data_IF_210235850413
#
_entry.id   IF_210235850413
#
_cell.length_a   1.000
_cell.length_b   1.000
_cell.length_c   1.000
_cell.angle_alpha   90.00
_cell.angle_beta   90.00
_cell.angle_gamma   90.00
#
_symmetry.space_group_name_H-M   'P 1'
#
loop_
_entity.id
_entity.type
_entity.pdbx_description
1 polymer ?
#
# COMPACT_ATOMS: atom_id res chain seq x y z
N UNK A 1 18.79 46.20 -36.99
CA UNK A 1 17.80 45.89 -36.38
C UNK A 1 16.76 45.54 -37.65
N UNK A 2 15.66 44.27 -37.76
CA UNK A 2 14.78 43.85 -38.31
C UNK A 2 14.07 43.46 -37.12
N UNK A 3 12.60 43.94 -36.63
CA UNK A 3 11.81 43.37 -35.76
C UNK A 3 10.97 42.35 -36.56
N UNK A 4 10.64 41.47 -36.54
CA UNK A 4 9.43 40.47 -37.06
C UNK A 4 7.89 40.53 -36.29
N UNK A 5 7.10 40.30 -36.49
CA UNK A 5 5.77 40.90 -35.93
C UNK A 5 5.33 39.73 -35.13
N UNK A 6 5.36 39.45 -33.72
CA UNK A 6 4.28 38.39 -32.55
C UNK A 6 2.96 38.35 -33.28
N UNK A 7 2.71 37.00 -34.00
CA UNK A 7 1.17 37.18 -34.20
C UNK A 7 0.74 35.80 -32.45
N UNK A 8 0.08 36.69 -32.06
CA UNK A 8 -0.60 35.99 -30.58
C UNK A 8 -2.24 35.84 -31.53
N UNK A 9 -2.39 34.00 -30.97
CA UNK A 9 -3.33 33.38 -31.39
C UNK A 9 -3.81 33.03 -29.83
N UNK A 10 -4.93 34.09 -29.91
CA UNK A 10 -5.83 33.82 -28.69
C UNK A 10 -6.58 32.82 -28.99
N UNK A 11 -6.74 31.80 -28.23
CA UNK A 11 -7.57 30.58 -28.13
C UNK A 11 -8.84 30.33 -27.01
N UNK A 12 -9.77 31.29 -27.35
CA UNK A 12 -10.59 31.65 -26.48
C UNK A 12 -11.68 30.27 -26.16
N UNK A 13 -11.29 29.09 -25.31
CA UNK A 13 -12.20 27.58 -25.38
C UNK A 13 -13.49 28.07 -24.23
N UNK A 14 -14.12 28.05 -24.27
CA UNK A 14 -15.15 28.58 -23.62
C UNK A 14 -15.56 27.09 -23.12
N UNK A 15 -15.38 26.59 -21.78
CA UNK A 15 -15.99 25.05 -21.91
C UNK A 15 -17.41 25.21 -20.89
N UNK A 16 -18.37 24.85 -21.99
CA UNK A 16 -19.82 24.98 -21.33
C UNK A 16 -19.84 23.37 -20.10
N UNK A 17 -19.95 23.87 -19.19
CA UNK A 17 -20.20 22.88 -17.88
C UNK A 17 -21.91 22.53 -18.39
N UNK A 18 -22.18 21.47 -18.65
CA UNK A 18 -23.13 20.08 -18.86
C UNK A 18 -23.67 19.48 -17.78
N UNK A 19 -24.03 20.49 -16.90
CA UNK A 19 -24.69 19.45 -15.76
C UNK A 19 -25.94 18.96 -15.90
N UNK A 20 -25.41 17.29 -16.07
CA UNK A 20 -26.34 16.66 -16.04
C UNK A 20 -26.75 16.28 -14.94
N UNK A 21 -27.95 17.16 -14.55
CA UNK A 21 -28.64 16.54 -13.14
C UNK A 21 -30.18 15.72 -13.38
N UNK A 22 -29.48 14.21 -13.78
CA UNK A 22 -30.81 13.42 -13.78
C UNK A 22 -31.10 12.99 -12.29
N UNK A 23 -32.20 13.79 -11.65
CA UNK A 23 -32.72 13.15 -10.09
C UNK A 23 -34.27 13.01 -10.26
N UNK A 24 -34.21 11.73 -10.46
CA UNK A 24 -35.71 10.82 -10.25
C UNK A 24 -36.09 10.34 -8.70
N UNK A 25 -36.81 10.99 -8.10
CA UNK A 25 -37.35 10.92 -6.80
C UNK A 25 -37.89 9.40 -6.72
N UNK A 26 -37.66 8.40 -5.86
CA UNK A 26 -38.50 7.25 -5.64
C UNK A 26 -38.39 7.08 -3.71
N UNK A 27 -39.43 7.42 -3.50
CA UNK A 27 -40.53 6.87 -2.56
C UNK A 27 -39.57 6.39 -0.97
N UNK A 28 -39.70 7.27 -0.11
CA UNK A 28 -39.95 6.69 1.26
C UNK A 28 -40.58 5.70 1.43
N UNK A 29 -39.99 4.88 2.50
CA UNK A 29 -40.66 3.97 3.36
C UNK A 29 -39.73 3.09 4.01
N UNK A 30 -39.75 4.05 5.52
CA UNK A 30 -39.72 3.54 6.61
C UNK A 30 -40.47 2.54 6.94
N UNK A 31 -40.42 0.95 7.71
CA UNK A 31 -41.13 1.36 9.00
C UNK A 31 -39.72 0.79 10.28
N UNK A 32 -39.91 0.98 11.57
CA UNK A 32 -39.88 0.19 12.48
C UNK A 32 -39.00 -0.76 12.67
N UNK A 33 -37.74 -0.44 13.66
CA UNK A 33 -38.01 -0.79 14.99
C UNK A 33 -38.60 -1.86 15.71
N UNK A 34 -37.84 -2.60 16.15
CA UNK A 34 -38.43 -3.91 16.93
C UNK A 34 -37.60 -3.84 18.11
N UNK A 35 -37.45 -3.29 18.81
CA UNK A 35 -37.02 -3.82 20.15
C UNK A 35 -37.84 -5.16 20.60
N UNK A 36 -36.81 -5.83 20.88
CA UNK A 36 -37.25 -6.88 21.93
C UNK A 36 -36.30 -7.49 23.06
N UNK A 37 -36.40 -6.59 24.27
CA UNK A 37 -36.05 -7.32 25.15
C UNK A 37 -36.25 -8.54 25.86
N UNK A 38 -35.32 -9.56 25.61
CA UNK A 38 -35.48 -10.46 26.52
C UNK A 38 -34.66 -10.49 27.78
N UNK A 39 -35.55 -10.04 28.79
CA UNK A 39 -35.10 -10.26 30.23
C UNK A 39 -34.99 -11.68 30.78
N UNK A 40 -34.09 -12.66 31.05
CA UNK A 40 -33.74 -13.83 31.73
C UNK A 40 -33.69 -13.37 32.81
N UNK A 41 -33.98 -12.87 34.11
CA UNK A 41 -33.42 -13.34 35.41
C UNK A 41 -33.63 -14.58 35.94
N UNK A 42 -32.14 -15.54 36.56
CA UNK A 42 -32.32 -16.26 37.62
C UNK A 42 -30.97 -16.52 39.40
N UNK A 43 -31.23 -16.51 39.78
CA UNK A 43 -30.81 -16.02 41.04
C UNK A 43 -29.80 -16.90 41.44
N UNK A 44 -29.12 -17.12 42.43
CA UNK A 44 -28.34 -17.68 43.45
C UNK A 44 -27.45 -18.70 43.20
N UNK A 45 -26.42 -19.38 43.80
CA UNK A 45 -25.96 -18.48 45.32
C UNK A 45 -24.88 -18.23 45.53
N UNK A 46 -24.14 -17.48 46.69
CA UNK A 46 -22.73 -17.60 47.01
C UNK A 46 -22.39 -18.90 47.74
N UNK A 47 -20.98 -19.37 48.05
CA UNK A 47 -20.68 -18.72 49.54
C UNK A 47 -19.41 -18.35 49.64
N UNK A 48 -18.86 -17.58 50.75
CA UNK A 48 -17.59 -17.70 51.36
C UNK A 48 -15.96 -17.25 50.92
N UNK A 49 -15.99 -16.21 51.46
CA UNK A 49 -14.28 -15.61 51.63
C UNK A 49 -13.54 -16.68 52.68
N UNK A 50 -12.54 -16.85 53.32
CA UNK A 50 -11.36 -15.87 53.45
C UNK A 50 -10.31 -16.13 53.01
N UNK A 51 -9.07 -15.22 52.66
CA UNK A 51 -8.42 -14.30 54.21
C UNK A 51 -7.31 -13.10 53.95
N UNK A 52 -7.18 -12.83 54.83
CA UNK A 52 -6.19 -11.14 54.55
C UNK A 52 -5.01 -11.79 54.60
N UNK A 53 -3.73 -10.37 53.96
CA UNK A 53 -3.20 -9.90 54.97
C UNK A 53 -2.49 -8.28 53.96
N UNK A 54 -2.25 -7.66 54.66
CA UNK A 54 -1.87 -6.49 54.26
C UNK A 54 -0.36 -6.59 55.21
N UNK A 55 0.26 -5.67 53.63
CA UNK A 55 2.36 -5.39 54.37
C UNK A 55 2.71 -4.52 53.20
N UNK A 56 2.37 -3.45 53.50
CA UNK A 56 2.83 -1.71 53.33
C UNK A 56 4.47 -2.24 53.80
N UNK A 57 5.33 -1.45 52.86
CA UNK A 57 6.40 -0.46 53.01
C UNK A 57 7.43 -0.34 52.19
N UNK A 58 7.94 1.04 51.98
CA UNK A 58 8.54 1.85 50.71
C UNK A 58 10.17 1.36 50.45
N UNK A 59 10.53 2.62 49.09
CA UNK A 59 11.41 2.57 48.57
C UNK A 59 12.69 1.96 48.84
N UNK A 60 13.49 1.47 47.85
CA UNK A 60 14.92 1.99 47.86
C UNK A 60 15.11 2.34 46.07
N UNK A 61 16.32 2.60 46.02
CA UNK A 61 17.09 3.09 45.20
C UNK A 61 17.48 2.07 43.25
N UNK A 62 17.46 2.91 42.34
CA UNK A 62 17.71 2.18 40.75
C UNK A 62 18.88 1.45 40.63
N UNK A 63 19.18 0.78 39.85
CA UNK A 63 20.18 1.51 39.03
C UNK A 63 19.38 2.00 37.31
N UNK A 64 19.66 3.04 36.81
CA UNK A 64 18.99 3.20 35.28
C UNK A 64 19.40 2.36 34.24
N UNK A 65 18.20 2.20 33.31
CA UNK A 65 18.68 0.90 32.31
C UNK A 65 19.61 2.05 31.24
N UNK A 66 20.43 1.34 31.26
CA UNK A 66 21.25 1.94 30.41
C UNK A 66 20.81 1.70 29.02
N UNK A 67 20.60 2.92 28.32
CA UNK A 67 19.83 3.01 26.51
C UNK A 67 21.31 2.61 25.68
N UNK A 68 21.38 1.17 25.69
CA UNK A 68 22.09 0.50 24.47
C UNK A 68 21.27 0.56 23.41
N UNK A 69 21.35 1.94 22.53
CA UNK A 69 20.90 2.03 21.59
C UNK A 69 22.49 1.78 20.78
N UNK A 70 22.55 0.28 20.51
CA UNK A 70 23.27 -0.18 19.64
C UNK A 70 22.61 -0.14 18.30
N UNK A 71 22.99 1.05 17.80
CA UNK A 71 22.84 1.36 16.35
C UNK A 71 23.47 0.57 15.64
N UNK A 72 22.55 -0.80 15.43
CA UNK A 72 23.63 -1.71 14.31
C UNK A 72 23.51 -0.91 13.30
N UNK A 73 24.75 -0.42 12.79
CA UNK A 73 25.24 -0.10 11.49
C UNK A 73 24.99 -1.30 10.70
N UNK A 74 23.94 -1.70 9.99
CA UNK A 74 24.23 -2.32 8.78
C UNK A 74 24.81 -1.79 7.68
N UNK A 75 25.46 -2.75 7.35
CA UNK A 75 26.15 -1.81 6.05
C UNK A 75 25.42 -1.59 5.17
N UNK A 76 24.82 -0.20 4.90
CA UNK A 76 23.86 0.06 4.30
C UNK A 76 24.02 0.46 2.77
N UNK A 77 23.95 -0.13 2.24
CA UNK A 77 23.81 0.05 0.54
C UNK A 77 22.39 0.85 0.84
N UNK A 78 22.51 2.11 0.73
CA UNK A 78 21.89 3.04 0.61
C UNK A 78 20.47 3.04 0.43
N UNK A 79 19.09 2.35 0.97
CA UNK A 79 18.36 2.41 0.17
C UNK A 79 17.60 3.88 0.74
N UNK A 80 17.56 4.89 -0.32
CA UNK A 80 17.26 6.10 -0.31
C UNK A 80 15.85 5.95 -0.72
N UNK A 81 14.97 5.26 0.59
CA UNK A 81 13.54 5.64 0.75
C UNK A 81 13.09 7.10 1.46
N UNK A 82 12.04 7.81 0.23
CA UNK A 82 11.51 8.73 1.41
C UNK A 82 10.01 8.46 1.78
N UNK A 83 10.21 8.21 3.43
CA UNK A 83 9.46 7.24 3.75
C UNK A 83 8.73 8.46 4.63
N UNK A 84 6.92 8.01 5.00
CA UNK A 84 6.12 9.01 5.10
C UNK A 84 5.40 9.30 4.32
N UNK A 85 6.38 9.19 2.80
CA UNK A 85 5.17 9.89 1.81
C UNK A 85 3.99 8.58 1.46
N UNK A 86 2.97 9.39 0.71
CA UNK A 86 2.38 8.62 -0.35
C UNK A 86 2.53 9.27 -1.70
N UNK A 87 2.48 7.77 -2.37
CA UNK A 87 2.86 8.13 -3.73
C UNK A 87 3.85 8.62 -4.59
N UNK A 88 4.07 8.56 -6.03
CA UNK A 88 5.22 9.23 -6.49
C UNK A 88 6.58 8.98 -6.69
N UNK A 89 7.15 9.22 -6.34
CA UNK A 89 8.50 9.13 -6.38
C UNK A 89 9.31 8.46 -5.11
N UNK A 90 9.35 7.63 -4.49
CA UNK A 90 9.87 6.66 -3.34
C UNK A 90 11.19 6.82 -3.18
N UNK A 91 12.37 6.92 -4.62
CA UNK A 91 13.84 7.01 -4.27
C UNK A 91 13.91 5.46 -5.09
N UNK A 92 14.88 4.98 -4.74
CA UNK A 92 15.42 3.58 -5.23
C UNK A 92 15.46 2.27 -4.15
N UNK A 93 15.47 1.16 -4.79
CA UNK A 93 15.73 -0.14 -3.81
C UNK A 93 17.05 -0.11 -3.87
N UNK A 94 17.26 -0.97 -2.91
CA UNK A 94 19.17 -1.72 -2.94
C UNK A 94 20.11 -1.84 -3.94
N UNK A 95 19.37 -2.18 -5.18
CA UNK A 95 19.71 -2.61 -5.92
C UNK A 95 19.91 -1.73 -7.22
N UNK A 96 19.28 -0.49 -6.97
CA UNK A 96 19.29 0.53 -7.67
C UNK A 96 17.90 1.11 -8.21
N UNK A 97 16.87 0.03 -8.35
CA UNK A 97 15.94 0.78 -9.20
C UNK A 97 15.08 1.84 -8.61
N UNK A 98 14.61 2.60 -9.70
CA UNK A 98 14.17 3.55 -8.78
C UNK A 98 12.31 2.88 -8.74
N UNK A 99 11.86 3.43 -7.68
CA UNK A 99 10.60 3.09 -7.08
C UNK A 99 9.22 3.84 -7.44
N UNK A 100 8.17 3.72 -7.93
CA UNK A 100 7.33 4.77 -7.80
C UNK A 100 5.87 4.53 -7.28
N UNK A 101 5.26 4.99 -6.32
CA UNK A 101 3.99 4.24 -5.66
C UNK A 101 3.16 4.94 -5.92
N UNK A 102 1.51 3.74 -6.38
CA UNK A 102 0.54 4.77 -6.30
C UNK A 102 -0.10 5.62 -5.46
N UNK A 103 -1.03 6.60 -6.11
CA UNK A 103 -1.74 7.62 -5.03
C UNK A 103 -2.17 7.09 -3.45
N UNK A 104 -2.87 5.76 -3.43
CA UNK A 104 -2.97 5.26 -1.85
C UNK A 104 -1.67 4.26 -1.79
N UNK A 105 -0.98 4.32 -1.65
CA UNK A 105 -0.05 3.40 -1.30
C UNK A 105 1.44 4.21 -0.84
N UNK A 106 2.09 4.06 0.47
CA UNK A 106 2.84 4.61 1.36
C UNK A 106 4.63 4.19 0.52
N UNK A 107 5.68 5.15 0.72
CA UNK A 107 6.53 4.65 0.12
C UNK A 107 7.33 3.38 0.62
N UNK A 108 6.87 3.41 2.35
CA UNK A 108 7.50 2.50 3.18
C UNK A 108 6.96 0.81 2.11
N UNK A 109 5.95 0.67 1.79
CA UNK A 109 4.91 -0.43 1.71
C UNK A 109 4.58 -0.58 -0.05
N UNK A 110 5.10 0.44 -0.85
CA UNK A 110 5.55 0.34 -2.16
C UNK A 110 7.18 -0.51 -2.11
N UNK A 111 8.20 -0.07 -1.49
CA UNK A 111 9.39 -0.63 -1.09
C UNK A 111 9.39 -2.07 -0.85
N UNK A 112 8.59 -2.26 -0.09
CA UNK A 112 8.14 -3.33 0.78
C UNK A 112 7.62 -4.62 -0.27
N UNK A 113 7.42 -3.98 -1.22
CA UNK A 113 6.89 -4.79 -2.37
C UNK A 113 7.66 -5.69 -2.91
N UNK A 114 9.33 -5.14 -2.93
CA UNK A 114 10.08 -5.17 -3.85
C UNK A 114 10.75 -6.52 -3.86
N UNK A 115 11.02 -6.88 -2.23
CA UNK A 115 11.35 -8.31 -1.58
C UNK A 115 10.33 -9.66 -2.35
N UNK A 116 9.04 -9.89 -1.88
CA UNK A 116 8.73 -11.02 -2.25
C UNK A 116 8.49 -10.75 -3.84
N UNK A 117 8.16 -9.92 -4.40
CA UNK A 117 8.19 -9.61 -5.95
C UNK A 117 9.51 -10.50 -6.89
N UNK A 118 10.81 -9.96 -5.91
CA UNK A 118 12.23 -10.43 -6.49
C UNK A 118 11.65 -12.15 -6.51
N UNK A 119 11.27 -12.46 -5.41
CA UNK A 119 11.48 -14.46 -4.83
C UNK A 119 10.04 -14.91 -5.54
N UNK A 120 9.40 -14.23 -6.20
CA UNK A 120 8.25 -15.07 -7.22
C UNK A 120 8.20 -15.61 -8.16
N UNK A 121 7.46 -16.54 -8.45
CA UNK A 121 7.89 -17.29 -10.17
C UNK A 121 6.70 -16.31 -11.09
N UNK A 122 7.04 -16.38 -11.85
CA UNK A 122 6.87 -15.41 -13.21
C UNK A 122 6.07 -16.30 -14.28
N UNK A 123 4.92 -16.36 -14.78
CA UNK A 123 4.19 -17.00 -15.60
C UNK A 123 4.02 -16.20 -16.62
N UNK A 124 4.08 -16.95 -17.86
CA UNK A 124 4.02 -16.44 -18.92
C UNK A 124 1.97 -16.38 -19.35
N UNK A 125 1.52 -14.84 -18.98
CA UNK A 125 -0.20 -14.79 -19.21
C UNK A 125 -0.37 -14.26 -20.26
N UNK A 126 -1.91 -14.84 -20.67
CA UNK A 126 -2.19 -13.91 -22.16
C UNK A 126 -3.79 -14.02 -21.49
N UNK A 127 -4.41 -13.15 -21.40
CA UNK A 127 -5.80 -12.49 -20.86
C UNK A 127 -6.54 -12.84 -22.44
N UNK A 128 -5.89 -12.26 -23.69
CA UNK A 128 -7.11 -12.17 -24.38
C UNK A 128 -5.76 -12.66 -25.32
N UNK A 129 -6.22 -13.78 -26.57
CA UNK A 129 -5.31 -14.21 -27.48
C UNK A 129 -4.48 -12.88 -28.86
N UNK A 130 -5.47 -11.56 -28.84
CA UNK A 130 -5.15 -10.70 -29.63
C UNK A 130 -4.13 -9.61 -29.16
N UNK A 131 -3.63 -9.83 -27.82
CA UNK A 131 -2.69 -9.24 -27.07
C UNK A 131 -1.62 -10.05 -26.50
N UNK A 132 -0.52 -9.30 -26.75
CA UNK A 132 1.06 -9.60 -26.03
C UNK A 132 0.63 -10.35 -24.90
N UNK A 133 1.26 -11.69 -24.40
CA UNK A 133 1.35 -12.15 -23.32
C UNK A 133 2.52 -11.59 -22.61
N UNK A 134 2.34 -11.34 -20.86
CA UNK A 134 3.08 -10.95 -19.82
C UNK A 134 3.15 -11.73 -19.32
N UNK A 135 4.59 -11.85 -18.54
CA UNK A 135 5.14 -12.31 -17.39
C UNK A 135 4.69 -11.93 -16.17
N UNK A 136 3.46 -12.53 -15.57
CA UNK A 136 3.00 -12.80 -14.70
C UNK A 136 2.90 -13.13 -13.34
N UNK A 137 3.13 -12.97 -12.17
CA UNK A 137 3.39 -13.69 -10.84
C UNK A 137 1.90 -12.97 -9.51
N UNK A 138 1.19 -13.73 -8.73
CA UNK A 138 0.98 -13.77 -7.60
C UNK A 138 1.91 -13.57 -6.09
N UNK A 139 1.85 -12.11 -5.49
CA UNK A 139 2.50 -12.11 -4.06
C UNK A 139 1.72 -12.16 -3.32
N UNK A 140 1.84 -11.68 -1.92
CA UNK A 140 1.59 -11.63 -0.74
C UNK A 140 2.84 -10.19 -0.24
N UNK A 141 2.17 -9.22 -0.42
CA UNK A 141 3.25 -8.34 0.97
C UNK A 141 2.42 -7.98 1.93
N UNK A 142 3.46 -7.30 3.36
CA UNK A 142 3.01 -6.70 4.69
C UNK A 142 3.20 -5.07 4.44
N UNK A 143 1.97 -4.22 4.47
CA UNK A 143 2.50 -2.93 4.51
C UNK A 143 3.20 -2.86 5.81
N UNK A 144 4.20 -2.32 6.48
CA UNK A 144 5.17 -1.55 7.43
C UNK A 144 4.12 -0.97 8.28
N UNK A 145 3.46 -0.11 7.55
CA UNK A 145 2.71 1.23 7.90
C UNK A 145 1.40 1.18 8.50
N UNK A 146 0.63 -0.12 7.77
CA UNK A 146 -0.87 -0.51 8.47
C UNK A 146 -0.74 -1.84 9.13
N UNK A 147 0.27 -2.55 8.94
CA UNK A 147 0.26 -3.75 8.99
C UNK A 147 -0.74 -4.94 8.55
N UNK A 148 -1.16 -4.81 7.58
CA UNK A 148 -2.05 -5.48 6.47
C UNK A 148 -1.44 -6.39 5.66
N UNK A 149 -1.82 -7.41 5.23
CA UNK A 149 -1.29 -8.13 4.27
C UNK A 149 -2.23 -8.03 2.46
N UNK A 150 -1.39 -7.55 1.59
CA UNK A 150 -2.29 -6.95 0.59
C UNK A 150 -1.73 -8.71 -0.73
N UNK A 151 -2.84 -8.94 -1.35
CA UNK A 151 -2.64 -9.67 -2.21
C UNK A 151 -2.32 -8.84 -3.78
N UNK A 152 -1.21 -8.87 -4.29
CA UNK A 152 -1.00 -8.51 -5.22
C UNK A 152 -0.54 -9.19 -6.89
N UNK A 153 -0.70 -8.80 -7.98
CA UNK A 153 -0.69 -9.64 -9.13
C UNK A 153 0.91 -8.35 -9.21
N UNK A 154 1.97 -9.01 -9.83
CA UNK A 154 3.15 -8.56 -10.44
C UNK A 154 3.27 -8.59 -11.83
N UNK A 155 3.52 -7.84 -12.59
CA UNK A 155 3.37 -8.04 -14.48
C UNK A 155 5.24 -7.23 -14.54
N UNK A 156 5.87 -7.99 -15.94
CA UNK A 156 6.99 -7.30 -16.23
C UNK A 156 6.40 -7.05 -17.37
N UNK A 157 6.78 -5.62 -17.81
CA UNK A 157 6.28 -4.50 -18.62
C UNK A 157 6.87 -4.89 -20.05
N UNK A 158 6.24 -5.11 -21.51
CA UNK A 158 6.56 -5.87 -22.53
C UNK A 158 8.03 -4.79 -22.71
N UNK A 159 8.37 -3.75 -22.82
CA UNK A 159 9.69 -3.25 -22.86
C UNK A 159 10.17 -3.64 -22.11
N UNK A 160 10.25 -4.56 -20.90
CA UNK A 160 11.36 -4.93 -20.14
C UNK A 160 11.89 -3.78 -18.95
N UNK A 161 11.48 -3.41 -19.17
CA UNK A 161 11.86 -1.87 -18.53
C UNK A 161 11.47 -1.87 -16.35
N UNK A 162 10.35 -2.47 -16.60
CA UNK A 162 9.15 -2.49 -15.53
C UNK A 162 8.72 -3.48 -14.78
N UNK A 163 8.78 -3.74 -13.59
CA UNK A 163 8.38 -4.58 -12.73
C UNK A 163 7.66 -4.20 -11.82
N UNK A 164 5.98 -4.57 -12.47
CA UNK A 164 4.79 -3.64 -11.67
C UNK A 164 3.94 -4.54 -11.07
N UNK A 165 3.87 -4.03 -9.59
CA UNK A 165 3.06 -5.15 -8.05
C UNK A 165 1.87 -4.01 -8.27
N UNK A 166 0.84 -4.68 -8.27
CA UNK A 166 -0.97 -3.63 -8.07
C UNK A 166 -1.72 -4.63 -7.24
N UNK A 167 -3.06 -4.06 -6.55
CA UNK A 167 -3.67 -4.41 -5.91
C UNK A 167 -4.68 -4.93 -7.02
N UNK A 168 -5.05 -6.29 -7.42
CA UNK A 168 -6.39 -6.26 -8.31
C UNK A 168 -7.64 -4.95 -7.85
N UNK A 169 -8.13 -4.88 -9.20
CA UNK A 169 -9.29 -4.37 -8.87
C UNK A 169 -9.41 -2.73 -7.89
N UNK A 170 -8.12 -2.41 -7.51
CA UNK A 170 -7.40 -0.83 -7.56
C UNK A 170 -6.07 -0.29 -7.95
N UNK A 171 -6.53 0.80 -8.92
CA UNK A 171 -5.72 1.22 -9.79
C UNK A 171 -4.60 2.39 -8.52
N UNK A 172 -5.11 2.60 -7.83
CA UNK A 172 -4.39 3.60 -6.55
C UNK A 172 -2.85 2.83 -5.94
N UNK A 173 -3.16 1.50 -5.59
CA UNK A 173 -2.05 0.91 -4.53
C UNK A 173 -1.60 -0.18 -5.44
N UNK A 174 -0.59 0.31 -5.71
CA UNK A 174 0.44 -0.51 -6.57
C UNK A 174 1.90 0.17 -6.28
N UNK A 175 2.94 -0.35 -6.33
CA UNK A 175 4.41 -0.04 -6.67
C UNK A 175 5.10 -0.39 -8.54
N UNK A 176 5.69 0.37 -9.23
CA UNK A 176 6.99 0.25 -10.19
C UNK A 176 8.10 0.34 -9.87
N UNK A 177 8.54 -0.67 -10.25
CA UNK A 177 10.45 -0.42 -10.29
C UNK A 177 10.78 -0.83 -11.80
N UNK A 178 11.32 0.17 -11.74
CA UNK A 178 12.23 0.22 -12.95
C UNK A 178 13.60 0.23 -13.06
N UNK A 179 14.14 0.13 -13.77
CA UNK A 179 15.67 -0.95 -14.15
C UNK A 179 15.91 -0.46 -15.47
N UNK A 180 17.13 0.57 -15.83
CA UNK A 180 17.66 1.61 -16.73
C UNK A 180 18.06 0.21 -17.74
N UNK A 181 18.47 -0.63 -17.68
CA UNK A 181 19.42 -1.97 -18.19
C UNK A 181 18.14 -2.82 -18.62
N UNK A 182 17.16 -2.42 -18.35
CA UNK A 182 15.15 -3.34 -19.00
C UNK A 182 15.64 -5.16 -19.22
N UNK A 183 15.72 -5.09 -18.07
CA UNK A 183 16.68 -6.79 -17.69
C UNK A 183 15.82 -7.31 -16.51
N UNK A 184 14.56 -7.46 -16.28
CA UNK A 184 13.70 -7.67 -15.15
C UNK A 184 13.56 -9.15 -15.60
N UNK A 185 13.62 -9.59 -16.99
CA UNK A 185 13.36 -11.72 -17.03
C UNK A 185 14.27 -12.09 -16.80
N UNK A 186 15.59 -11.44 -16.54
CA UNK A 186 16.56 -12.09 -16.05
C UNK A 186 16.99 -11.99 -14.67
N UNK A 187 16.02 -11.17 -14.07
CA UNK A 187 16.32 -11.14 -12.98
C UNK A 187 15.77 -11.89 -11.92
N UNK A 188 14.65 -12.25 -12.50
CA UNK A 188 13.48 -12.85 -12.29
C UNK A 188 13.11 -14.57 -12.21
N UNK A 189 12.86 -15.24 -11.71
CA UNK A 189 12.35 -16.39 -11.89
C UNK A 189 11.15 -16.78 -13.46
N UNK A 190 11.07 -16.32 -14.47
CA UNK A 190 10.30 -16.60 -15.75
C UNK A 190 10.33 -18.23 -15.80
N UNK A 191 8.79 -18.41 -16.45
CA UNK A 191 8.70 -19.79 -17.61
C UNK A 191 8.15 -19.51 -18.26
N UNK A 192 8.15 -20.20 -19.51
CA UNK A 192 7.35 -19.56 -20.47
C UNK A 192 5.93 -20.98 -20.57
#
# INVERSE_FOLDING_TARGET
MHRLPTLTLAVATAFTLSACSDNDPMTSEAPDTTTEETTTAEESTTPESPNSSSGTTEEDEGPSPTRADEQQEEESSKQTINASQVGGDCGVTPEGNAIFAGSATSCEFAAAMFGPAKKASYTRYQADPTVNPLYTASITAKSPVTGESYQLTCQIGSDLAGLSCRKPDDNNVFAIFTSDARDWPQRLNTTD
#
